data_IF_484502894874
#
_entry.id   IF_484502894874
#
_cell.length_a   1.000
_cell.length_b   1.000
_cell.length_c   1.000
_cell.angle_alpha   90.00
_cell.angle_beta   90.00
_cell.angle_gamma   90.00
#
_symmetry.space_group_name_H-M   'P 1'
#
loop_
_entity.id
_entity.type
_entity.pdbx_description
1 polymer ?
#
# COMPACT_ATOMS: atom_id res chain seq x y z
N UNK A 1 -9.45 -33.66 -6.26
CA UNK A 1 -8.68 -32.84 -5.08
C UNK A 1 -7.48 -32.01 -6.16
N UNK A 2 -7.64 -30.40 -5.44
CA UNK A 2 -6.78 -29.93 -6.20
C UNK A 2 -5.44 -30.44 -5.63
N UNK A 3 -4.14 -29.98 -6.65
CA UNK A 3 -2.65 -29.96 -6.49
C UNK A 3 -2.47 -29.14 -5.78
N UNK A 4 -1.36 -29.26 -4.82
CA UNK A 4 -0.64 -28.05 -4.21
C UNK A 4 1.05 -27.89 -4.21
N UNK A 5 1.38 -27.14 -4.19
CA UNK A 5 2.97 -26.58 -3.98
C UNK A 5 3.21 -26.21 -2.97
N UNK A 6 4.41 -25.72 -2.58
CA UNK A 6 4.68 -24.97 -1.17
C UNK A 6 4.84 -23.37 -2.41
N UNK A 7 4.28 -22.84 -1.62
CA UNK A 7 4.85 -21.41 -2.52
C UNK A 7 6.33 -21.14 -2.25
N UNK A 8 6.76 -21.29 -0.88
CA UNK A 8 8.10 -20.87 -0.60
C UNK A 8 8.16 -19.80 -0.12
N UNK A 9 6.96 -19.11 0.77
CA UNK A 9 6.84 -17.69 1.42
C UNK A 9 6.13 -18.50 2.71
N UNK A 10 6.77 -18.07 3.56
CA UNK A 10 6.76 -18.84 5.25
C UNK A 10 5.11 -18.57 5.93
N UNK A 11 4.99 -17.21 5.35
CA UNK A 11 3.37 -17.38 5.59
C UNK A 11 2.17 -17.49 5.29
N UNK A 12 2.27 -18.03 4.23
CA UNK A 12 1.47 -18.43 2.86
C UNK A 12 1.47 -20.02 2.91
N UNK A 13 2.61 -20.48 2.94
CA UNK A 13 2.89 -21.68 2.90
C UNK A 13 2.43 -22.89 1.39
N UNK A 14 1.27 -23.49 1.58
CA UNK A 14 1.11 -23.71 -0.25
C UNK A 14 0.15 -23.35 -0.49
N UNK A 15 0.27 -23.17 -1.89
CA UNK A 15 -0.94 -22.78 -2.55
C UNK A 15 -0.98 -23.67 -3.77
N UNK A 16 -2.31 -23.38 -4.78
CA UNK A 16 -2.29 -24.39 -5.71
C UNK A 16 -1.63 -24.88 -6.55
N UNK A 17 -1.22 -25.53 -7.12
CA UNK A 17 0.24 -25.76 -8.29
C UNK A 17 -0.07 -24.65 -9.14
N UNK A 18 -1.09 -24.71 -9.99
CA UNK A 18 -0.93 -23.55 -10.88
C UNK A 18 -0.89 -22.17 -11.10
N UNK A 19 -0.83 -21.87 -9.74
CA UNK A 19 -0.66 -20.37 -8.91
C UNK A 19 0.72 -20.03 -9.26
N UNK A 20 1.22 -18.69 -9.76
CA UNK A 20 2.11 -18.32 -9.90
C UNK A 20 2.63 -17.18 -8.55
N UNK A 21 4.04 -17.33 -8.32
CA UNK A 21 4.53 -16.34 -7.26
C UNK A 21 5.46 -15.66 -8.18
N UNK A 22 5.03 -13.91 -7.91
CA UNK A 22 5.76 -12.81 -8.05
C UNK A 22 5.96 -12.02 -7.15
N UNK A 23 7.20 -11.31 -7.49
CA UNK A 23 7.93 -10.03 -7.11
C UNK A 23 6.44 -9.01 -6.75
N UNK A 24 6.48 -7.80 -6.21
CA UNK A 24 5.49 -7.28 -6.21
C UNK A 24 5.97 -5.83 -7.56
N UNK A 25 7.01 -5.63 -7.94
CA UNK A 25 7.52 -5.16 -8.99
C UNK A 25 7.20 -5.91 -10.26
N UNK A 26 6.90 -6.67 -10.57
CA UNK A 26 6.45 -7.43 -11.52
C UNK A 26 5.15 -7.05 -12.15
N UNK A 27 4.48 -6.74 -10.93
CA UNK A 27 2.71 -6.76 -11.11
C UNK A 27 2.55 -5.38 -10.84
N UNK A 28 2.98 -4.14 -9.70
CA UNK A 28 3.02 -2.95 -9.99
C UNK A 28 4.16 -1.77 -9.47
N UNK A 29 3.78 -0.64 -10.27
CA UNK A 29 4.97 -0.17 -10.06
C UNK A 29 4.86 1.13 -8.80
N UNK A 30 5.29 1.61 -8.42
CA UNK A 30 5.54 2.87 -7.52
C UNK A 30 4.67 4.03 -8.24
N UNK A 31 3.85 4.41 -7.74
CA UNK A 31 3.03 5.31 -8.21
C UNK A 31 3.12 7.02 -7.49
N UNK A 32 3.57 7.89 -8.12
CA UNK A 32 4.14 9.49 -7.62
C UNK A 32 3.29 10.78 -8.60
N UNK A 33 2.96 11.13 -8.19
CA UNK A 33 2.23 11.81 -9.21
C UNK A 33 1.72 13.25 -8.49
N UNK A 34 2.39 14.48 -8.27
CA UNK A 34 2.31 15.73 -7.45
C UNK A 34 1.39 16.21 -7.76
N UNK A 35 0.24 16.87 -6.74
CA UNK A 35 -0.57 17.83 -7.26
C UNK A 35 -0.31 19.51 -7.39
N UNK A 36 0.97 19.62 -8.26
CA UNK A 36 1.59 20.54 -8.31
C UNK A 36 0.38 22.07 -8.86
N UNK A 37 -0.63 22.05 -9.30
CA UNK A 37 -1.34 22.39 -9.86
C UNK A 37 -2.89 22.73 -8.73
N UNK A 38 -2.35 22.00 -7.75
CA UNK A 38 -3.56 21.73 -6.74
C UNK A 38 -4.95 22.02 -7.46
N UNK A 39 -5.07 21.15 -8.34
CA UNK A 39 -6.69 21.07 -9.37
C UNK A 39 -6.98 19.84 -8.69
N UNK A 40 -6.49 19.22 -7.75
CA UNK A 40 -7.55 17.77 -6.68
C UNK A 40 -7.58 18.33 -5.45
N UNK A 41 -8.77 18.42 -5.15
CA UNK A 41 -8.82 18.92 -4.03
C UNK A 41 -9.30 18.26 -2.60
N UNK A 42 -9.86 16.65 -3.15
CA UNK A 42 -10.16 15.45 -2.54
C UNK A 42 -9.74 14.96 -1.87
N UNK A 43 -9.56 15.34 -0.62
CA UNK A 43 -8.33 15.12 0.66
C UNK A 43 -8.64 13.40 1.13
N UNK A 44 -7.78 12.78 1.06
CA UNK A 44 -7.89 11.33 1.17
C UNK A 44 -6.62 11.19 2.77
N UNK A 45 -6.96 9.92 3.29
CA UNK A 45 -6.27 9.53 4.15
C UNK A 45 -6.42 8.12 4.85
N UNK A 46 -5.45 7.24 5.24
CA UNK A 46 -5.55 5.65 4.79
C UNK A 46 -5.88 5.65 6.83
N UNK A 47 -6.39 5.82 7.23
CA UNK A 47 -7.37 5.13 8.32
C UNK A 47 -8.18 3.79 8.43
N UNK A 48 -6.87 2.85 9.87
CA UNK A 48 -7.57 1.27 9.92
C UNK A 48 -7.94 0.63 8.84
N UNK A 49 -6.76 0.57 7.52
CA UNK A 49 -6.80 -0.80 6.50
C UNK A 49 -8.29 0.18 5.34
N UNK A 50 -8.27 1.54 5.59
CA UNK A 50 -9.54 2.00 4.34
C UNK A 50 -8.90 3.80 4.02
N UNK A 51 -9.21 3.87 3.07
CA UNK A 51 -9.35 5.09 2.88
C UNK A 51 -10.64 5.97 2.68
N UNK A 52 -10.31 6.87 3.98
CA UNK A 52 -11.62 8.12 4.21
C UNK A 52 -11.05 9.17 3.30
N UNK A 53 -12.25 9.97 3.57
CA UNK A 53 -12.59 11.11 2.68
C UNK A 53 -11.79 11.94 3.95
N UNK A 54 -11.21 13.44 4.15
CA UNK A 54 -10.71 13.93 4.81
C UNK A 54 -11.04 15.70 4.71
N UNK A 55 -11.79 16.10 5.11
CA UNK A 55 -12.26 17.67 4.88
C UNK A 55 -10.90 18.60 5.04
N UNK A 56 -10.92 19.59 3.71
CA UNK A 56 -9.75 19.82 3.32
C UNK A 56 -9.36 21.30 4.17
N UNK A 57 -10.59 21.88 4.43
CA UNK A 57 -10.63 23.27 4.93
C UNK A 57 -10.56 22.74 6.75
N UNK A 58 -10.45 21.23 7.33
CA UNK A 58 -10.27 21.31 8.60
C UNK A 58 -8.97 22.13 9.44
N UNK A 59 -9.04 22.92 10.76
CA UNK A 59 -8.70 23.67 11.37
C UNK A 59 -7.62 22.78 12.22
N UNK A 60 -7.55 21.42 12.09
CA UNK A 60 -6.72 20.45 12.47
C UNK A 60 -5.29 20.58 12.25
N UNK A 61 -4.79 21.31 12.37
CA UNK A 61 -3.48 21.90 13.30
C UNK A 61 -2.34 20.87 12.65
N UNK A 62 -2.46 20.16 11.32
CA UNK A 62 -1.92 19.23 10.73
C UNK A 62 -1.69 19.21 9.17
N UNK A 63 -2.77 19.58 8.82
CA UNK A 63 -2.81 19.96 7.53
C UNK A 63 -0.82 21.22 6.68
N UNK A 64 -0.04 20.30 5.50
CA UNK A 64 0.93 20.82 5.37
C UNK A 64 0.16 22.64 4.59
N UNK A 65 1.05 23.45 5.10
CA UNK A 65 0.37 24.78 4.15
C UNK A 65 0.16 24.55 2.64
N UNK A 66 0.68 23.38 2.30
CA UNK A 66 0.52 23.16 0.67
C UNK A 66 0.71 22.08 0.30
N UNK A 67 -1.08 21.61 -0.42
CA UNK A 67 -0.89 20.09 -0.80
C UNK A 67 -0.38 19.91 -2.17
N UNK A 68 0.99 20.64 -2.99
CA UNK A 68 1.20 20.98 -4.20
C UNK A 68 1.81 19.56 -4.52
N UNK A 69 2.72 18.43 -2.83
CA UNK A 69 3.34 17.97 -2.90
C UNK A 69 2.63 16.73 -2.84
N UNK A 70 1.60 16.62 -2.16
CA UNK A 70 0.78 15.40 -2.19
C UNK A 70 0.63 14.11 -3.42
N UNK A 71 0.13 13.49 -3.30
CA UNK A 71 0.08 12.21 -4.39
C UNK A 71 -1.60 11.90 -5.15
N UNK A 72 -1.52 12.35 -6.17
CA UNK A 72 -2.45 11.84 -6.90
C UNK A 72 -2.80 10.65 -6.81
N UNK A 73 -3.81 10.15 -6.15
CA UNK A 73 -4.13 8.49 -6.33
C UNK A 73 -5.65 8.49 -7.34
N UNK A 74 -5.85 7.54 -7.42
CA UNK A 74 -6.81 6.96 -8.40
C UNK A 74 -7.26 5.94 -7.92
N UNK A 75 -8.96 5.24 -8.22
CA UNK A 75 -9.19 3.87 -7.92
C UNK A 75 -8.67 2.40 -8.79
N UNK A 76 -8.56 2.04 -7.27
CA UNK A 76 -7.39 0.76 -8.07
C UNK A 76 -6.48 0.77 -7.20
N UNK A 77 -5.72 1.73 -6.70
CA UNK A 77 -4.12 2.00 -6.42
C UNK A 77 -4.68 1.97 -4.81
N UNK A 78 -3.01 1.05 -4.04
CA UNK A 78 -3.12 0.48 -3.02
C UNK A 78 -1.86 1.27 -2.67
N UNK A 79 -2.63 1.69 -1.12
CA UNK A 79 -1.73 2.57 -0.73
C UNK A 79 -1.43 1.81 0.99
N UNK A 80 0.47 2.32 1.23
CA UNK A 80 0.82 1.43 2.11
C UNK A 80 1.49 2.52 3.18
N UNK A 81 0.95 2.72 4.67
CA UNK A 81 1.74 3.45 5.57
C UNK A 81 3.42 2.68 6.28
N UNK A 82 4.65 2.75 5.63
CA UNK A 82 5.42 1.88 6.22
C UNK A 82 6.38 2.87 7.09
N UNK A 83 5.56 4.06 7.27
CA UNK A 83 6.44 4.69 8.61
C UNK A 83 6.19 4.34 9.98
N UNK A 84 7.00 4.71 10.74
CA UNK A 84 7.13 4.47 12.26
C UNK A 84 6.22 2.64 12.65
N UNK A 85 7.20 1.94 12.01
CA UNK A 85 7.15 0.26 12.00
C UNK A 85 7.47 0.17 13.50
N UNK A 86 8.21 0.68 14.09
CA UNK A 86 8.92 -0.09 15.43
C UNK A 86 7.49 0.55 16.72
N UNK A 87 7.23 1.62 16.57
CA UNK A 87 6.23 2.09 17.63
C UNK A 87 4.89 2.13 17.02
N UNK A 88 4.50 1.98 16.01
CA UNK A 88 3.07 1.60 15.78
C UNK A 88 3.04 0.09 14.92
N UNK A 89 2.65 -1.17 15.36
CA UNK A 89 2.32 -2.29 15.57
C UNK A 89 0.87 -2.64 15.30
N UNK A 90 0.16 -1.93 15.57
CA UNK A 90 -1.20 -2.04 15.78
C UNK A 90 -1.90 -1.73 14.55
N UNK A 91 -2.00 -0.73 14.12
CA UNK A 91 -2.52 0.10 12.91
C UNK A 91 -2.49 -0.59 11.66
N UNK A 92 -3.81 -0.72 10.89
CA UNK A 92 -3.70 -1.39 9.49
C UNK A 92 -2.68 -0.54 8.84
N UNK A 93 -2.06 -1.32 7.87
CA UNK A 93 -0.97 -0.13 7.20
C UNK A 93 -1.23 -0.32 5.65
N UNK A 94 -2.34 -0.73 5.24
CA UNK A 94 -2.63 -0.96 3.43
C UNK A 94 -3.85 -0.53 3.48
N UNK A 95 -4.40 0.06 2.12
CA UNK A 95 -5.47 0.84 2.19
C UNK A 95 -6.01 0.59 0.76
N UNK A 96 -7.03 0.22 0.08
CA UNK A 96 -7.51 0.25 -1.25
C UNK A 96 -8.18 2.10 -1.38
N UNK A 97 -7.75 2.38 -2.42
CA UNK A 97 -8.29 3.59 -2.96
C UNK A 97 -9.44 2.96 -3.72
N UNK A 98 -10.85 3.87 -3.39
CA UNK A 98 -11.93 3.58 -4.61
C UNK A 98 -12.21 4.70 -5.28
N UNK A 99 -11.52 5.68 -5.10
CA UNK A 99 -11.96 7.25 -5.70
C UNK A 99 -10.89 8.08 -6.19
N UNK A 100 -10.91 9.05 -7.12
CA UNK A 100 -9.43 9.92 -7.03
C UNK A 100 -9.34 10.89 -6.00
N UNK A 101 -8.34 10.76 -5.82
CA UNK A 101 -8.20 12.05 -4.25
C UNK A 101 -6.31 12.40 -4.55
N UNK A 102 -6.47 13.23 -3.49
CA UNK A 102 -4.61 13.39 -2.96
C UNK A 102 -4.72 12.52 -1.71
N UNK A 103 -3.23 12.08 -1.16
CA UNK A 103 -3.01 11.74 -0.33
C UNK A 103 -1.25 12.07 0.33
N UNK A 104 -0.55 12.28 1.15
CA UNK A 104 0.09 12.53 1.73
C UNK A 104 1.65 11.95 0.86
N UNK A 105 2.28 12.08 0.70
CA UNK A 105 3.57 11.55 -0.28
C UNK A 105 4.39 10.93 0.73
N UNK A 106 4.30 11.04 1.93
CA UNK A 106 4.91 9.89 2.94
C UNK A 106 4.37 8.61 3.10
N UNK A 107 3.26 8.10 2.45
CA UNK A 107 2.80 7.09 2.40
C UNK A 107 3.07 6.28 0.54
N UNK A 108 3.43 4.87 0.45
CA UNK A 108 3.73 4.59 -0.60
C UNK A 108 2.85 4.33 -1.60
N UNK A 109 2.57 4.44 -2.76
CA UNK A 109 1.53 4.00 -3.58
C UNK A 109 1.54 3.39 -4.64
N UNK A 110 1.03 2.06 -4.99
CA UNK A 110 1.10 1.62 -5.79
C UNK A 110 0.34 1.08 -6.97
N UNK A 111 0.54 0.60 -8.69
CA UNK A 111 -0.87 0.92 -9.22
C UNK A 111 -0.02 -0.13 -10.32
N UNK A 112 -1.28 -0.96 -10.40
CA UNK A 112 -1.14 -2.06 -11.50
C UNK A 112 -0.14 -1.79 -13.06
N UNK A 113 0.46 -2.53 -13.29
CA UNK A 113 1.05 -2.26 -14.59
C UNK A 113 0.73 -2.94 -15.71
N UNK A 114 -0.53 -3.23 -15.36
CA UNK A 114 -1.45 -4.07 -16.39
C UNK A 114 -2.74 -4.39 -15.78
N UNK A 115 -3.59 -5.21 -16.66
CA UNK A 115 -5.13 -5.33 -15.74
C UNK A 115 -5.03 -5.87 -14.81
N UNK A 116 -4.77 -5.78 -13.77
CA UNK A 116 -5.19 -6.61 -12.75
C UNK A 116 -6.51 -6.30 -12.09
N UNK A 117 -6.92 -7.33 -10.77
CA UNK A 117 -7.81 -7.22 -10.01
C UNK A 117 -7.62 -6.44 -8.70
N UNK A 118 -7.66 -5.26 -8.56
CA UNK A 118 -7.17 -4.59 -7.37
C UNK A 118 -7.73 -4.67 -5.56
N UNK A 119 -8.67 -5.34 -5.65
CA UNK A 119 -9.57 -5.77 -4.29
C UNK A 119 -8.24 -7.25 -3.95
N UNK A 120 -8.78 -7.89 -5.09
CA UNK A 120 -7.34 -9.58 -4.41
C UNK A 120 -6.53 -9.09 -4.23
N UNK A 121 -5.73 -8.38 -4.74
CA UNK A 121 -3.91 -7.86 -4.17
C UNK A 121 -4.29 -7.14 -3.01
N UNK A 122 -5.26 -6.43 -2.38
CA UNK A 122 -5.34 -5.36 -0.99
C UNK A 122 -6.04 -6.51 -0.13
N UNK A 123 -6.44 -7.60 -0.66
CA UNK A 123 -6.59 -8.75 0.88
C UNK A 123 -5.31 -9.50 0.67
N UNK A 124 -4.95 -9.79 -0.09
CA UNK A 124 -3.50 -10.27 -0.27
C UNK A 124 -2.53 -9.70 0.80
N UNK A 125 -1.90 -8.45 0.35
CA UNK A 125 -0.97 -7.28 1.30
C UNK A 125 -1.74 -7.32 2.65
N UNK A 126 -2.93 -7.27 2.78
CA UNK A 126 -3.89 -6.67 3.99
C UNK A 126 -3.58 -8.05 5.13
N UNK A 127 -3.30 -9.59 4.13
CA UNK A 127 -3.40 -10.70 5.56
C UNK A 127 -1.70 -10.40 5.59
N UNK A 128 -0.80 -9.65 4.76
CA UNK A 128 0.53 -9.81 4.70
C UNK A 128 0.34 -8.77 6.24
N UNK A 129 0.13 -7.87 6.36
CA UNK A 129 -0.22 -6.96 7.05
C UNK A 129 -0.56 -7.35 8.58
N UNK A 130 -1.72 -8.16 8.44
CA UNK A 130 -2.78 -9.12 9.61
C UNK A 130 -1.44 -9.89 10.16
N UNK A 131 -0.67 -10.71 9.51
CA UNK A 131 0.73 -11.84 9.92
C UNK A 131 2.16 -10.86 10.06
N UNK A 132 1.85 -9.58 10.00
CA UNK A 132 3.16 -8.57 11.08
C UNK A 132 4.44 -8.94 10.01
N UNK A 133 4.09 -9.12 8.56
CA UNK A 133 5.21 -9.28 7.47
C UNK A 133 6.09 -7.85 7.63
N UNK A 134 5.14 -6.98 7.27
CA UNK A 134 6.31 -5.60 7.18
C UNK A 134 7.15 -5.15 8.46
N UNK A 135 6.84 -6.05 9.53
CA UNK A 135 7.30 -5.40 10.49
C UNK A 135 8.81 -5.78 10.14
N UNK A 136 9.02 -7.18 10.04
CA UNK A 136 10.10 -7.80 10.03
C UNK A 136 11.21 -7.99 8.50
N UNK A 137 10.63 -6.67 7.76
CA UNK A 137 11.42 -6.37 6.72
C UNK A 137 12.47 -5.55 6.62
N UNK A 138 12.21 -4.38 7.43
CA UNK A 138 13.22 -3.63 7.50
C UNK A 138 14.21 -3.93 8.46
N UNK A 139 15.50 -3.18 8.29
CA UNK A 139 16.76 -3.29 9.27
C UNK A 139 16.51 -2.93 10.20
N UNK A 140 16.29 -3.56 11.48
CA UNK A 140 16.27 -3.31 12.78
C UNK A 140 16.60 -1.58 13.37
N UNK A 141 17.05 -1.05 12.56
CA UNK A 141 17.31 0.45 12.54
C UNK A 141 16.31 1.00 12.22
N UNK A 142 15.47 0.98 10.70
CA UNK A 142 15.15 1.35 10.30
C UNK A 142 13.42 1.63 10.77
N UNK A 143 12.83 2.67 11.21
CA UNK A 143 11.30 2.87 11.43
C UNK A 143 10.95 3.08 10.50
N UNK A 144 11.05 3.02 9.26
CA UNK A 144 10.50 3.15 8.18
C UNK A 144 10.91 2.31 6.71
N UNK A 145 9.80 1.99 5.67
CA UNK A 145 10.27 1.01 4.45
C UNK A 145 10.00 2.51 3.13
N UNK A 146 10.30 1.95 2.39
CA UNK A 146 10.09 2.50 1.08
C UNK A 146 9.71 1.81 -0.21
N UNK A 147 9.31 2.46 -1.56
CA UNK A 147 9.05 1.15 -2.19
C UNK A 147 10.52 0.20 -2.97
N UNK A 148 11.73 0.44 -2.46
CA UNK A 148 12.71 -0.19 -2.86
C UNK A 148 12.65 -1.25 -2.02
N UNK A 149 11.96 -1.24 -0.74
CA UNK A 149 12.09 -2.24 0.21
C UNK A 149 10.90 -2.98 -0.25
N UNK A 150 9.28 -2.87 -0.18
CA UNK A 150 8.38 -3.37 -0.82
C UNK A 150 8.35 -4.22 -1.63
N UNK A 151 9.46 -3.85 -2.70
CA UNK A 151 8.76 -3.91 -4.48
C UNK A 151 9.36 -5.72 -4.30
N UNK A 152 10.14 -5.99 -3.37
CA UNK A 152 10.40 -7.51 -3.45
C UNK A 152 9.75 -8.11 -2.97
N UNK A 153 8.80 -7.55 -2.13
CA UNK A 153 7.93 -8.89 -1.54
C UNK A 153 6.90 -9.42 -2.82
N UNK A 154 6.73 -10.83 -2.33
CA UNK A 154 6.43 -12.35 -3.11
C UNK A 154 4.84 -11.97 -2.96
N UNK A 155 3.65 -12.03 -4.56
CA UNK A 155 2.68 -12.13 -4.71
C UNK A 155 2.38 -13.08 -5.07
N UNK A 156 1.20 -14.09 -4.42
CA UNK A 156 0.73 -15.16 -5.31
C UNK A 156 -0.39 -14.90 -6.08
N UNK A 157 -0.68 -15.43 -6.95
CA UNK A 157 -1.63 -15.35 -8.23
C UNK A 157 -2.19 -16.89 -8.78
#
# INVERSE_FOLDING_TARGET
>A
MRKMRDSGIPWIGEIPETWNVNMLSSLFDEHKQKNKDLSETNLLSLSYGKIIRKDINTNEGLLPESFDGYNIISDGDIVFRLTDLQNDKRSLRTGLCLEKGIITSAYVTIRARQKLYPPYYHYLVHSYDVCKVFYGMGDGVRQGMNYSDLRKLLLVS
#
